data_IF_423693274694
#
_entry.id   IF_423693274694
#
_cell.length_a   1.000
_cell.length_b   1.000
_cell.length_c   1.000
_cell.angle_alpha   90.00
_cell.angle_beta   90.00
_cell.angle_gamma   90.00
#
_symmetry.space_group_name_H-M   'P 1'
#
loop_
_entity.id
_entity.type
_entity.pdbx_description
1 polymer ?
#
# COMPACT_ATOMS: atom_id res chain seq x y z
N UNK A 1 7.09 12.74 -5.10
CA UNK A 1 6.20 13.61 -6.46
C UNK A 1 6.73 12.28 -7.95
N UNK A 2 6.10 11.84 -8.33
CA UNK A 2 6.04 11.01 -9.22
C UNK A 2 5.64 11.97 -10.56
N UNK A 3 6.34 11.65 -11.70
CA UNK A 3 5.93 12.80 -13.09
C UNK A 3 5.67 11.41 -13.71
N UNK A 4 4.38 11.56 -14.83
CA UNK A 4 4.25 11.04 -15.60
C UNK A 4 4.05 11.78 -16.86
N UNK A 5 4.47 10.88 -17.91
CA UNK A 5 3.75 11.81 -19.43
C UNK A 5 2.90 10.60 -20.06
N UNK A 6 1.70 10.99 -19.97
CA UNK A 6 0.59 10.48 -20.21
C UNK A 6 0.15 11.09 -21.36
N UNK A 7 0.21 10.93 -22.71
CA UNK A 7 -0.15 11.36 -24.10
C UNK A 7 0.43 12.96 -24.16
N UNK A 8 1.86 13.39 -24.20
CA UNK A 8 2.34 13.90 -24.06
C UNK A 8 2.15 14.92 -23.22
N UNK A 9 1.16 14.99 -21.97
CA UNK A 9 0.84 15.63 -21.04
C UNK A 9 1.79 15.42 -19.54
N UNK A 10 1.94 15.75 -18.63
CA UNK A 10 2.49 15.79 -17.48
C UNK A 10 1.83 15.97 -17.17
N UNK A 11 1.93 14.18 -15.84
CA UNK A 11 0.70 14.30 -14.86
C UNK A 11 1.64 14.36 -13.57
N UNK A 12 1.18 14.47 -12.45
CA UNK A 12 1.56 14.64 -10.99
C UNK A 12 1.21 13.55 -9.76
N UNK A 13 1.93 12.76 -9.42
CA UNK A 13 1.52 11.65 -8.15
C UNK A 13 2.40 12.47 -7.00
N UNK A 14 1.55 13.08 -6.24
CA UNK A 14 2.36 13.63 -4.94
C UNK A 14 1.76 13.17 -4.07
N UNK A 15 2.25 13.67 -2.47
CA UNK A 15 1.65 13.41 -1.28
C UNK A 15 0.26 13.69 -1.13
N UNK A 16 -0.73 14.42 -1.85
CA UNK A 16 -0.98 15.82 -1.48
C UNK A 16 -2.54 14.62 -2.47
N UNK A 17 -1.87 13.73 -3.37
CA UNK A 17 -2.83 13.19 -4.33
C UNK A 17 -2.89 12.19 -3.74
N UNK A 18 -2.19 11.23 -3.02
CA UNK A 18 -2.14 10.15 -2.20
C UNK A 18 -2.97 10.34 -0.80
N UNK A 19 -3.19 11.44 -0.26
CA UNK A 19 -3.99 12.20 0.62
C UNK A 19 -4.76 11.91 0.47
N UNK A 20 -4.98 12.34 -0.59
CA UNK A 20 -7.03 12.46 -1.26
C UNK A 20 -7.75 11.35 -1.68
N UNK A 21 -6.57 10.60 -1.81
CA UNK A 21 -7.17 9.28 -2.78
C UNK A 21 -7.15 8.25 -1.30
N UNK A 22 -6.65 8.10 -0.82
CA UNK A 22 -6.41 7.07 0.57
C UNK A 22 -7.40 7.82 1.86
N UNK A 23 -7.18 8.66 1.69
CA UNK A 23 -7.30 9.44 3.17
C UNK A 23 -6.42 9.15 4.24
N UNK A 24 -5.82 8.71 4.25
CA UNK A 24 -4.68 8.12 5.53
C UNK A 24 -4.06 9.59 5.68
N UNK A 25 -3.62 9.28 7.05
CA UNK A 25 -2.98 10.83 7.68
C UNK A 25 -1.98 10.88 7.17
N UNK A 26 -1.44 12.15 6.74
CA UNK A 26 -0.09 12.48 5.87
C UNK A 26 0.12 13.85 6.32
N UNK A 27 1.66 14.01 6.38
CA UNK A 27 2.49 15.34 7.11
C UNK A 27 2.64 14.92 8.86
N UNK A 28 3.46 15.85 9.25
CA UNK A 28 3.96 15.80 10.67
C UNK A 28 5.39 14.47 10.32
N UNK A 29 5.76 14.65 11.93
CA UNK A 29 6.90 13.71 12.30
C UNK A 29 6.53 11.94 11.81
N UNK A 30 7.55 11.25 10.89
CA UNK A 30 7.11 9.68 11.14
C UNK A 30 8.04 9.02 12.57
N UNK A 31 8.55 9.76 13.19
CA UNK A 31 9.12 9.51 14.38
C UNK A 31 7.86 9.07 15.38
N UNK A 32 7.74 7.97 15.85
CA UNK A 32 6.82 7.79 16.72
C UNK A 32 7.36 8.04 18.19
N UNK A 33 6.61 8.94 19.27
CA UNK A 33 7.32 9.72 20.13
C UNK A 33 7.07 8.59 21.23
N UNK A 34 7.94 8.00 21.78
CA UNK A 34 7.86 7.32 23.31
C UNK A 34 8.90 7.24 24.14
N UNK A 35 8.47 7.01 25.52
CA UNK A 35 9.54 5.99 25.51
C UNK A 35 10.88 5.46 25.74
N UNK A 36 11.88 5.67 25.72
CA UNK A 36 13.00 5.02 25.14
C UNK A 36 13.12 3.10 25.91
N UNK A 37 12.55 2.78 26.69
CA UNK A 37 12.25 1.80 27.88
C UNK A 37 10.85 1.60 27.94
N UNK A 38 10.11 2.17 26.77
CA UNK A 38 8.50 1.65 26.73
C UNK A 38 8.36 0.13 26.39
N UNK A 39 8.01 -0.86 26.58
CA UNK A 39 7.90 -2.17 26.36
C UNK A 39 6.38 -2.49 25.80
N UNK A 40 6.85 -3.65 24.57
CA UNK A 40 5.45 -3.60 23.83
C UNK A 40 4.85 -5.02 24.66
N UNK A 41 4.17 -4.63 24.86
CA UNK A 41 2.90 -6.35 25.89
C UNK A 41 2.75 -7.41 24.36
N UNK A 42 2.33 -6.99 23.23
CA UNK A 42 2.79 -8.18 22.25
C UNK A 42 4.19 -8.05 21.61
N UNK A 43 4.63 -7.68 21.51
CA UNK A 43 6.29 -8.06 21.59
C UNK A 43 6.60 -8.94 22.35
N UNK A 44 6.35 -8.77 23.84
CA UNK A 44 7.02 -9.42 24.96
C UNK A 44 6.21 -10.71 24.97
N UNK A 45 4.73 -10.77 24.66
CA UNK A 45 3.66 -12.16 24.66
C UNK A 45 4.14 -12.89 23.68
N UNK A 46 4.13 -12.81 22.12
CA UNK A 46 4.28 -13.17 21.15
C UNK A 46 5.57 -13.56 20.51
N UNK A 47 6.60 -12.66 20.54
CA UNK A 47 7.63 -12.55 20.10
C UNK A 47 8.94 -12.57 20.98
N UNK A 48 8.97 -13.48 22.39
CA UNK A 48 10.18 -12.76 23.23
C UNK A 48 11.51 -13.01 22.91
N UNK A 49 12.00 -13.53 22.10
CA UNK A 49 13.04 -13.72 21.48
C UNK A 49 13.53 -12.08 20.45
N UNK A 50 12.71 -11.24 20.61
CA UNK A 50 12.72 -10.26 19.64
C UNK A 50 12.25 -8.81 20.50
N UNK A 51 13.54 -7.75 20.55
CA UNK A 51 12.92 -6.64 21.00
C UNK A 51 12.82 -5.45 20.74
N UNK A 52 13.42 -5.28 19.52
CA UNK A 52 13.04 -4.04 18.59
C UNK A 52 12.31 -4.11 17.06
N UNK A 53 12.26 -5.41 16.80
CA UNK A 53 11.65 -5.43 15.89
C UNK A 53 11.33 -7.19 15.47
N UNK A 54 9.94 -7.54 14.76
CA UNK A 54 9.98 -8.80 14.50
C UNK A 54 10.09 -9.23 13.05
N UNK A 55 10.83 -10.12 12.41
CA UNK A 55 10.33 -10.03 11.19
C UNK A 55 9.05 -10.69 10.93
N UNK A 56 8.25 -9.70 9.33
CA UNK A 56 7.11 -9.73 8.98
C UNK A 56 6.74 -10.91 8.58
N UNK A 57 7.39 -12.13 8.25
CA UNK A 57 6.70 -13.84 7.94
C UNK A 57 6.63 -14.46 9.34
N UNK A 58 7.49 -13.95 10.49
CA UNK A 58 7.11 -14.91 11.80
C UNK A 58 5.41 -14.02 12.16
N UNK A 59 5.58 -12.32 12.37
CA UNK A 59 4.53 -12.14 12.79
C UNK A 59 3.12 -12.40 11.55
N UNK A 60 3.58 -12.89 10.28
CA UNK A 60 2.01 -13.16 9.62
C UNK A 60 1.74 -14.73 9.89
N UNK A 61 3.24 -15.56 10.91
CA UNK A 61 2.52 -16.97 10.95
C UNK A 61 2.07 -16.69 12.00
N UNK A 62 2.63 -15.91 13.37
CA UNK A 62 1.70 -16.43 14.73
C UNK A 62 0.47 -15.49 14.15
N UNK A 63 -0.23 -14.46 13.65
CA UNK A 63 -1.23 -14.20 13.33
C UNK A 63 -2.20 -14.64 12.80
N UNK A 64 -1.92 -16.02 11.56
CA UNK A 64 -2.50 -16.98 11.07
C UNK A 64 -2.87 -18.23 11.58
N UNK A 65 -1.93 -18.40 13.15
CA UNK A 65 -2.34 -19.91 13.53
C UNK A 65 -3.31 -19.57 14.80
N UNK A 66 -4.23 -20.54 14.48
CA UNK A 66 -5.39 -20.52 14.91
C UNK A 66 -5.28 -20.81 16.66
N UNK A 67 -5.80 -20.29 17.56
CA UNK A 67 -5.61 -20.16 18.91
C UNK A 67 -4.18 -19.70 19.62
N UNK A 68 -3.41 -19.11 18.91
CA UNK A 68 -2.60 -18.38 19.36
C UNK A 68 -2.42 -17.65 19.74
N UNK A 69 -3.02 -16.01 19.47
CA UNK A 69 -3.77 -14.68 19.61
C UNK A 69 -5.06 -14.79 20.89
N UNK A 70 -4.70 -14.50 21.84
CA UNK A 70 -5.65 -14.27 23.03
C UNK A 70 -6.79 -12.99 22.27
N UNK A 71 -8.32 -13.29 22.84
CA UNK A 71 -9.07 -12.31 22.14
C UNK A 71 -9.12 -10.86 22.52
N UNK A 72 -8.29 -10.65 23.75
CA UNK A 72 -8.22 -9.27 24.21
C UNK A 72 -6.88 -8.57 23.11
N UNK A 73 -6.04 -9.47 22.44
CA UNK A 73 -4.73 -9.10 21.50
C UNK A 73 -5.15 -8.74 20.32
N UNK A 74 -6.41 -9.21 20.03
CA UNK A 74 -6.92 -9.70 18.39
C UNK A 74 -6.97 -8.85 17.44
N UNK A 75 -7.75 -7.43 18.38
CA UNK A 75 -7.85 -6.21 17.40
C UNK A 75 -6.43 -5.18 17.45
N UNK A 76 -5.66 -5.00 18.27
CA UNK A 76 -4.00 -4.63 18.14
C UNK A 76 -3.59 -6.25 17.20
N UNK A 77 -3.08 -6.26 16.91
CA UNK A 77 -2.49 -7.68 16.52
C UNK A 77 -3.06 -7.62 14.47
N UNK A 78 -4.40 -7.83 14.29
CA UNK A 78 -4.98 -7.04 13.46
C UNK A 78 -4.91 -5.91 13.18
N UNK A 79 -4.53 -4.86 13.63
CA UNK A 79 -4.15 -3.55 13.51
C UNK A 79 -2.95 -3.27 12.67
N UNK A 80 -1.83 -4.41 13.88
CA UNK A 80 -0.31 -4.21 13.40
C UNK A 80 -0.29 -5.27 11.86
N UNK A 81 -1.34 -6.24 11.53
CA UNK A 81 -1.24 -7.24 10.57
C UNK A 81 -1.86 -6.30 9.03
N UNK A 82 -2.89 -5.45 9.50
CA UNK A 82 -3.71 -4.55 8.22
C UNK A 82 -2.50 -3.08 8.05
N UNK A 83 -1.75 -2.69 8.91
CA UNK A 83 -0.60 -2.01 8.63
C UNK A 83 0.25 -2.24 7.92
N UNK A 84 0.69 -3.39 7.85
CA UNK A 84 2.22 -4.22 7.48
C UNK A 84 1.80 -4.33 6.57
N UNK A 85 0.63 -5.47 6.27
CA UNK A 85 0.32 -5.70 5.07
C UNK A 85 -0.01 -5.43 4.01
N UNK A 86 -1.25 -4.54 4.53
CA UNK A 86 -1.76 -3.65 3.33
C UNK A 86 -1.55 -2.15 3.45
N UNK A 87 -0.92 -1.23 3.92
CA UNK A 87 -0.57 0.05 4.06
C UNK A 87 0.46 0.19 3.48
N UNK A 88 1.56 -0.69 4.00
CA UNK A 88 2.87 -0.72 3.60
C UNK A 88 3.85 -1.97 2.85
N UNK A 89 2.33 -2.95 2.82
CA UNK A 89 3.19 -3.32 1.81
C UNK A 89 4.20 -3.91 1.66
N UNK A 90 5.08 -4.72 2.45
CA UNK A 90 6.68 -4.75 2.47
C UNK A 90 6.56 -6.61 2.40
N UNK A 91 7.78 -6.47 1.57
CA UNK A 91 7.74 -8.53 1.58
C UNK A 91 8.40 -8.85 2.54
N UNK A 92 7.27 -10.46 3.59
CA UNK A 92 7.16 -10.43 4.49
C UNK A 92 8.78 -10.88 4.94
N UNK A 93 9.65 -12.00 3.73
CA UNK A 93 10.63 -12.43 4.11
C UNK A 93 11.79 -11.34 4.35
N UNK A 94 11.44 -10.00 3.95
CA UNK A 94 12.65 -8.79 3.68
C UNK A 94 12.39 -7.71 4.28
N UNK A 95 11.51 -7.63 5.27
CA UNK A 95 11.19 -6.85 6.12
C UNK A 95 10.34 -6.95 7.69
N UNK A 96 11.03 -5.90 8.13
CA UNK A 96 10.68 -6.37 10.08
C UNK A 96 9.44 -5.35 10.31
N UNK A 97 8.49 -5.52 11.49
CA UNK A 97 8.02 -4.45 11.95
C UNK A 97 8.38 -4.15 13.24
N UNK A 98 8.76 -2.77 13.31
CA UNK A 98 9.21 -2.20 14.77
C UNK A 98 8.56 -2.28 15.41
N UNK A 99 8.93 -2.10 17.02
CA UNK A 99 8.34 -2.08 18.13
C UNK A 99 7.19 -1.00 18.06
N UNK A 100 7.36 0.30 17.41
CA UNK A 100 6.96 1.51 17.75
C UNK A 100 6.18 1.22 16.78
N UNK A 101 5.79 0.43 15.90
CA UNK A 101 3.98 -0.08 15.36
C UNK A 101 3.46 -0.25 16.66
N UNK A 102 3.95 -1.58 17.28
CA UNK A 102 3.29 -1.95 18.55
C UNK A 102 2.90 -0.96 18.84
N UNK A 103 4.01 -0.23 19.67
CA UNK A 103 3.55 0.35 20.81
C UNK A 103 2.55 1.54 20.53
N UNK A 104 2.74 1.69 18.97
CA UNK A 104 1.70 2.93 18.80
C UNK A 104 0.56 2.26 18.52
N UNK A 105 0.26 0.97 18.17
CA UNK A 105 -0.98 0.50 17.96
C UNK A 105 -1.41 0.26 19.40
N UNK A 106 -1.23 -0.27 20.11
CA UNK A 106 -1.54 -0.46 22.16
C UNK A 106 -1.73 0.69 22.67
N UNK A 107 -1.23 1.79 21.97
CA UNK A 107 -1.39 3.13 22.75
C UNK A 107 -2.52 3.74 22.40
N UNK A 108 -3.24 2.94 21.03
CA UNK A 108 -4.45 3.90 20.54
C UNK A 108 -3.96 5.16 19.74
N UNK A 109 -3.02 5.60 19.10
CA UNK A 109 -2.28 6.66 18.48
C UNK A 109 -2.44 6.54 17.17
N UNK A 110 -2.15 4.94 16.45
CA UNK A 110 -2.08 4.69 15.39
C UNK A 110 -3.12 5.57 14.53
N UNK A 111 -4.11 5.87 14.84
CA UNK A 111 -5.59 6.55 14.80
C UNK A 111 -5.03 7.76 13.94
N UNK A 112 -3.96 8.23 14.68
CA UNK A 112 -3.11 9.83 14.85
C UNK A 112 -2.10 9.79 14.04
N UNK A 113 -1.48 8.77 14.02
CA UNK A 113 0.00 8.77 13.25
C UNK A 113 -0.50 8.03 11.91
N UNK A 114 0.90 9.54 11.08
CA UNK A 114 0.84 9.61 9.61
C UNK A 114 1.38 8.53 8.88
N UNK A 115 0.89 7.91 8.87
CA UNK A 115 1.27 5.87 8.43
C UNK A 115 1.03 6.34 6.82
N UNK A 116 0.37 7.47 6.03
CA UNK A 116 -0.27 7.69 4.67
C UNK A 116 1.62 8.00 4.62
N UNK A 117 2.29 8.73 5.12
CA UNK A 117 3.97 9.08 4.81
C UNK A 117 4.90 7.75 4.47
N UNK A 118 4.94 7.04 5.66
CA UNK A 118 5.65 6.05 5.08
C UNK A 118 5.04 5.06 4.10
N UNK A 119 3.80 5.07 3.99
CA UNK A 119 3.03 4.00 2.76
C UNK A 119 3.75 4.76 1.61
N UNK A 120 3.40 6.24 1.64
CA UNK A 120 3.80 6.78 0.15
C UNK A 120 5.59 6.45 -0.20
N UNK A 121 6.02 6.73 0.82
CA UNK A 121 7.60 6.73 0.62
C UNK A 121 7.97 5.72 0.21
N UNK A 122 8.00 4.16 1.07
CA UNK A 122 7.60 2.65 0.12
C UNK A 122 7.49 2.79 -1.01
N UNK A 123 6.15 3.26 -1.56
CA UNK A 123 5.30 3.35 -3.03
C UNK A 123 7.02 3.88 -3.99
N UNK A 124 6.68 5.23 -3.48
CA UNK A 124 7.85 6.21 -3.86
C UNK A 124 9.20 5.27 -4.47
N UNK A 125 10.06 4.51 -3.13
CA UNK A 125 11.08 4.00 -3.46
C UNK A 125 11.06 2.46 -4.28
N UNK A 126 9.79 2.21 -4.47
CA UNK A 126 9.82 0.72 -4.85
C UNK A 126 9.83 0.76 -6.18
N UNK A 127 8.92 2.08 -6.66
CA UNK A 127 8.53 2.47 -8.00
C UNK A 127 10.11 2.62 -8.37
N UNK A 128 10.82 3.60 -8.01
CA UNK A 128 11.94 4.10 -8.35
C UNK A 128 12.93 2.66 -8.57
N UNK A 129 13.18 1.72 -7.69
CA UNK A 129 14.33 0.87 -7.41
C UNK A 129 14.17 -0.08 -8.27
N UNK A 130 12.33 -0.08 -9.15
CA UNK A 130 11.98 -1.43 -10.07
C UNK A 130 12.00 -0.63 -11.86
N UNK A 131 12.06 0.23 -11.93
CA UNK A 131 12.25 1.38 -13.25
C UNK A 131 13.48 1.01 -13.49
N UNK A 132 14.69 0.40 -12.77
CA UNK A 132 15.81 -0.27 -13.43
C UNK A 132 16.43 -1.93 -13.61
N UNK A 133 15.01 -2.76 -13.36
CA UNK A 133 14.70 -3.80 -13.72
C UNK A 133 13.46 -4.89 -14.31
N UNK A 134 13.94 -5.50 -14.77
CA UNK A 134 13.51 -6.49 -15.43
C UNK A 134 11.49 -6.08 -14.73
N UNK A 135 10.67 -6.38 -16.11
CA UNK A 135 9.40 -5.55 -15.30
C UNK A 135 8.45 -7.42 -14.68
N UNK A 136 8.85 -8.32 -15.06
CA UNK A 136 8.09 -9.87 -15.05
C UNK A 136 7.66 -10.52 -13.32
N UNK A 137 9.11 -9.55 -12.57
CA UNK A 137 8.66 -9.86 -11.06
C UNK A 137 8.81 -8.73 -9.82
N UNK A 138 7.73 -7.69 -10.28
CA UNK A 138 7.87 -6.58 -9.94
C UNK A 138 6.89 -6.46 -8.51
N UNK A 139 7.05 -6.62 -7.08
CA UNK A 139 6.07 -6.45 -6.02
C UNK A 139 6.41 -5.07 -5.40
N UNK A 140 5.15 -4.08 -5.64
CA UNK A 140 4.94 -2.42 -5.17
C UNK A 140 5.15 -2.63 -3.28
N UNK A 141 5.93 -1.55 -2.96
CA UNK A 141 5.37 -1.72 -1.07
C UNK A 141 4.94 -0.43 -1.02
N UNK A 142 4.50 0.08 0.03
CA UNK A 142 3.35 1.18 -0.12
C UNK A 142 1.86 0.79 -0.02
N UNK A 143 1.03 1.52 -0.72
CA UNK A 143 -0.18 1.39 -0.88
C UNK A 143 -0.55 2.02 -2.63
N UNK A 144 -0.22 0.83 -3.79
CA UNK A 144 -0.24 0.90 -4.71
C UNK A 144 -1.21 1.57 -5.56
N UNK A 145 -2.65 1.05 -4.49
CA UNK A 145 -4.12 0.97 -5.06
C UNK A 145 -4.21 2.13 -5.38
N UNK A 146 -3.94 3.42 -4.51
CA UNK A 146 -3.71 4.73 -4.36
C UNK A 146 -3.53 5.68 -6.06
N UNK A 147 -2.02 4.63 -6.47
CA UNK A 147 -1.70 5.51 -8.05
C UNK A 147 -2.50 4.67 -8.68
N UNK A 148 -3.19 3.52 -8.83
CA UNK A 148 -4.04 2.97 -9.50
C UNK A 148 -5.37 3.94 -10.07
N UNK A 149 -5.82 4.21 -8.43
CA UNK A 149 -7.28 4.90 -8.78
C UNK A 149 -6.80 6.10 -9.33
N UNK A 150 -5.57 7.10 -8.73
CA UNK A 150 -4.66 8.22 -9.37
C UNK A 150 -4.99 7.85 -11.06
N UNK A 151 -4.49 7.00 -11.44
CA UNK A 151 -4.38 6.81 -13.11
C UNK A 151 -5.76 6.40 -13.64
N UNK A 152 -6.70 6.14 -12.85
CA UNK A 152 -8.09 6.34 -13.61
C UNK A 152 -8.69 7.35 -13.23
N UNK A 153 -8.52 8.16 -12.77
CA UNK A 153 -9.10 9.72 -12.19
C UNK A 153 -8.07 10.62 -13.60
N UNK A 154 -7.10 10.15 -14.37
CA UNK A 154 -5.97 10.71 -15.27
C UNK A 154 -6.59 10.66 -16.49
N UNK A 155 -6.94 9.36 -16.82
CA UNK A 155 -7.45 8.78 -18.29
C UNK A 155 -8.78 9.01 -18.24
N UNK A 156 -8.81 9.98 -19.32
CA UNK A 156 -10.43 10.42 -19.53
C UNK A 156 -11.10 8.94 -20.70
N UNK A 157 -10.35 7.99 -20.68
CA UNK A 157 -10.80 6.82 -21.50
C UNK A 157 -10.89 5.68 -20.60
N UNK A 158 -10.39 5.75 -19.47
CA UNK A 158 -10.94 4.33 -18.38
C UNK A 158 -12.44 3.62 -19.17
N UNK A 159 -12.16 2.83 -19.95
CA UNK A 159 -13.50 1.92 -20.16
C UNK A 159 -14.02 1.97 -19.03
N UNK A 160 -15.23 2.55 -19.33
CA UNK A 160 -16.42 1.84 -17.85
C UNK A 160 -16.90 0.34 -17.61
N UNK A 161 -16.27 -0.21 -18.46
CA UNK A 161 -15.92 -1.59 -18.37
C UNK A 161 -15.02 -1.82 -17.39
N UNK A 162 -13.97 -1.64 -17.44
CA UNK A 162 -13.24 -1.45 -16.32
C UNK A 162 -13.16 -0.89 -15.02
N UNK A 163 -13.97 -0.03 -15.08
CA UNK A 163 -13.55 0.73 -13.34
C UNK A 163 -14.78 2.13 -13.85
N UNK A 164 -15.79 1.93 -13.10
CA UNK A 164 -16.95 3.28 -12.73
C UNK A 164 -16.77 3.98 -11.37
N UNK A 165 -16.34 5.88 -11.73
CA UNK A 165 -16.55 6.23 -10.48
C UNK A 165 -18.23 6.63 -10.34
N UNK A 166 -18.08 6.37 -8.98
CA UNK A 166 -19.71 6.76 -8.72
C UNK A 166 -19.90 8.13 -7.61
N UNK A 167 -18.59 8.80 -7.70
CA UNK A 167 -18.37 9.96 -6.61
C UNK A 167 -17.40 10.73 -6.99
N UNK A 168 -17.08 12.02 -6.09
CA UNK A 168 -15.89 12.68 -6.35
C UNK A 168 -15.49 12.93 -4.32
N UNK A 169 -16.41 12.31 -4.04
CA UNK A 169 -15.87 12.28 -2.33
C UNK A 169 -14.81 12.04 -2.06
N UNK A 170 -14.32 12.72 -0.61
CA UNK A 170 -12.94 11.85 -0.16
C UNK A 170 -13.15 11.36 0.87
N UNK A 171 -12.47 9.85 1.19
CA UNK A 171 -11.38 9.83 0.55
C UNK A 171 -11.43 9.07 -0.77
N UNK A 172 -11.07 9.27 -2.14
CA UNK A 172 -11.83 8.81 -3.41
C UNK A 172 -11.89 7.56 -3.68
N UNK A 173 -10.95 6.57 -3.03
CA UNK A 173 -10.78 5.00 -3.47
C UNK A 173 -12.04 4.57 -2.58
N UNK A 174 -13.61 4.84 -2.11
CA UNK A 174 -14.76 4.69 -1.77
C UNK A 174 -15.78 5.05 -2.73
N UNK A 175 -15.50 5.37 -4.08
CA UNK A 175 -15.89 6.05 -5.14
C UNK A 175 -15.92 5.60 -6.61
N UNK A 176 -15.13 4.15 -6.21
CA UNK A 176 -15.08 3.24 -7.84
C UNK A 176 -15.95 1.95 -7.30
N UNK A 177 -16.30 1.92 -8.64
CA UNK A 177 -16.87 0.19 -8.60
C UNK A 177 -16.07 -0.24 -9.94
N UNK A 178 -15.87 -1.81 -9.21
CA UNK A 178 -15.64 -2.42 -10.15
C UNK A 178 -16.21 -3.50 -11.24
N UNK A 179 -16.61 -3.48 -12.54
CA UNK A 179 -17.01 -4.60 -12.70
C UNK A 179 -16.94 -5.59 -12.30
N UNK A 180 -17.71 -6.44 -11.67
CA UNK A 180 -17.33 -8.33 -11.24
C UNK A 180 -16.58 -8.95 -11.91
N UNK A 181 -16.22 -8.71 -13.31
CA UNK A 181 -15.17 -10.04 -14.34
C UNK A 181 -14.23 -9.49 -14.76
N UNK A 182 -13.65 -8.29 -14.89
CA UNK A 182 -12.79 -7.91 -15.92
C UNK A 182 -11.64 -7.05 -15.21
N UNK A 183 -11.30 -7.38 -14.36
CA UNK A 183 -9.63 -6.99 -14.47
C UNK A 183 -8.68 -7.94 -14.87
N UNK A 184 -9.01 -8.14 -16.46
CA UNK A 184 -7.72 -8.58 -17.30
C UNK A 184 -7.02 -8.27 -17.53
N UNK A 185 -5.71 -8.64 -17.60
CA UNK A 185 -4.83 -8.24 -18.50
C UNK A 185 -4.66 -7.75 -19.62
N UNK A 186 -4.97 -8.47 -20.37
CA UNK A 186 -5.61 -8.80 -21.73
C UNK A 186 -6.60 -7.15 -22.28
N UNK A 187 -7.42 -6.95 -21.57
CA UNK A 187 -8.72 -6.07 -21.66
C UNK A 187 -7.92 -4.45 -21.67
N UNK A 188 -7.11 -4.38 -20.53
CA UNK A 188 -6.11 -3.61 -20.12
C UNK A 188 -5.21 -3.11 -21.68
N UNK A 189 -4.22 -3.62 -21.47
CA UNK A 189 -3.63 -4.02 -22.64
C UNK A 189 -4.03 -3.89 -24.40
N UNK A 190 -4.97 -4.45 -24.41
CA UNK A 190 -6.08 -4.50 -25.72
C UNK A 190 -6.81 -2.86 -25.82
N UNK A 191 -7.32 -2.41 -24.60
CA UNK A 191 -8.68 -0.97 -24.98
C UNK A 191 -7.76 0.12 -24.83
N UNK A 192 -6.98 -0.07 -23.78
CA UNK A 192 -6.40 1.48 -23.08
C UNK A 192 -4.78 1.99 -23.76
N UNK A 193 -4.09 0.87 -24.18
CA UNK A 193 -2.54 1.17 -24.45
C UNK A 193 -1.99 0.98 -25.76
N UNK A 194 -3.31 0.13 -26.50
CA UNK A 194 -3.05 -0.23 -27.79
C UNK A 194 -2.70 0.46 -28.84
N UNK A 195 -2.69 1.98 -28.28
CA UNK A 195 -2.70 3.36 -29.41
C UNK A 195 -1.19 3.79 -29.29
N UNK A 196 -0.49 3.66 -28.17
CA UNK A 196 0.56 4.86 -28.35
C UNK A 196 1.90 4.01 -28.00
N UNK A 197 2.05 3.15 -28.25
CA UNK A 197 3.82 2.73 -28.42
C UNK A 197 4.89 3.18 -27.95
N UNK A 198 4.79 3.36 -26.21
CA UNK A 198 5.57 3.95 -25.63
C UNK A 198 5.87 2.45 -24.55
N UNK A 199 7.38 2.29 -24.42
CA UNK A 199 7.89 1.34 -23.80
C UNK A 199 7.46 1.69 -22.04
N UNK A 200 7.43 3.10 -21.46
CA UNK A 200 7.05 3.28 -19.95
C UNK A 200 5.68 3.16 -19.73
N UNK A 201 4.67 2.87 -20.73
CA UNK A 201 3.21 2.63 -20.48
C UNK A 201 3.28 0.75 -20.48
N UNK A 202 4.15 -0.02 -21.02
CA UNK A 202 3.97 -1.22 -20.97
C UNK A 202 4.68 -1.70 -19.75
N UNK A 203 5.85 -0.92 -19.39
CA UNK A 203 5.47 -1.22 -17.77
C UNK A 203 5.03 -1.20 -16.55
N UNK A 204 4.64 0.31 -16.90
CA UNK A 204 3.37 0.79 -16.14
C UNK A 204 2.12 -0.21 -15.92
N UNK A 205 1.59 -0.95 -17.14
CA UNK A 205 0.51 -2.09 -17.30
C UNK A 205 0.99 -3.46 -16.52
N UNK A 206 2.35 -3.73 -16.70
CA UNK A 206 2.49 -4.99 -15.94
C UNK A 206 2.73 -4.85 -14.23
N UNK A 207 3.28 -3.32 -14.36
CA UNK A 207 3.03 -3.14 -12.68
C UNK A 207 1.53 -2.59 -12.38
N UNK A 208 0.45 -2.43 -12.74
CA UNK A 208 -1.30 -2.50 -12.82
C UNK A 208 -1.64 -4.04 -12.56
N UNK A 209 -0.82 -4.90 -13.19
CA UNK A 209 -1.50 -6.31 -13.11
C UNK A 209 -0.79 -7.03 -12.06
N UNK A 210 0.25 -6.86 -11.48
CA UNK A 210 1.15 -7.64 -10.49
C UNK A 210 0.75 -7.07 -9.20
N UNK A 211 -0.40 -5.98 -8.92
CA UNK A 211 -1.05 -5.47 -7.91
C UNK A 211 -2.66 -6.00 -7.67
N UNK A 212 -2.65 -6.85 -8.10
CA UNK A 212 -4.41 -7.24 -8.41
C UNK A 212 -4.33 -9.31 -8.27
N UNK A 213 -3.43 -9.50 -8.53
CA UNK A 213 -3.12 -10.91 -8.35
C UNK A 213 -2.00 -11.56 -7.26
N UNK A 214 -1.82 -10.95 -6.26
CA UNK A 214 -0.76 -11.31 -5.17
C UNK A 214 -1.36 -10.88 -3.95
N UNK A 215 -2.69 -10.78 -3.79
CA UNK A 215 -3.16 -10.83 -1.95
C UNK A 215 -2.71 -12.49 -1.72
#
# INVERSE_FOLDING_TARGET
MFVFDINGKEMHFGLREFLIITGFKCGGCMVFDHDQNSISKLLSRYFPNDVDKVLKADFIRVFKEDGLIQEEDFFNMSMIYFISTFILSSPPQLSHIPKDHFLCVESGQYITYPWGNLSFYNLRHSISSQMAKDPDYVKFEGFPLALQIWFYECCNKVDGSIAIRKSNRTPRIFNWDISKNKIYFDHLQKGMFRKYGNQVIEVLLLLFINLIFYE
#
